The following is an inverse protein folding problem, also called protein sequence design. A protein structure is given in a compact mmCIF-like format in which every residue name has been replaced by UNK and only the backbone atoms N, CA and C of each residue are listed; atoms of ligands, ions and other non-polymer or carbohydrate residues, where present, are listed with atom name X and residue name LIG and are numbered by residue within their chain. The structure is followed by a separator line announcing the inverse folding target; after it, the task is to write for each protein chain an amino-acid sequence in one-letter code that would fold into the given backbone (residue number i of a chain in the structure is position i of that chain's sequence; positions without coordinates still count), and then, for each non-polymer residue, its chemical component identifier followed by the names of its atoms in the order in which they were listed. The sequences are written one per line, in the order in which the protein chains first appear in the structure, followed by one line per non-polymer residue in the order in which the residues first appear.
data_IF_310080466288
#
_entry.id   IF_310080466288
#
_cell.length_a   1.000
_cell.length_b   1.000
_cell.length_c   1.000
_cell.angle_alpha   90.00
_cell.angle_beta   90.00
_cell.angle_gamma   90.00
#
_symmetry.space_group_name_H-M   'P 1'
#
loop_
_entity.id
_entity.type
_entity.pdbx_description
1 polymer ?
#
# COMPACT_ATOMS: atom_id res chain seq x y z
N UNK A 1 -3.84 -17.52 -2.31
CA UNK A 1 -2.43 -17.34 -2.27
C UNK A 1 -2.72 -16.14 -1.51
N UNK A 2 -2.26 -15.80 0.02
CA UNK A 2 -2.84 -14.88 0.82
C UNK A 2 -1.81 -13.72 0.78
N UNK A 3 -1.73 -12.46 -0.03
CA UNK A 3 -0.39 -11.53 0.27
C UNK A 3 -0.71 -11.30 1.79
N UNK A 4 0.37 -11.59 2.58
CA UNK A 4 0.54 -11.70 4.23
C UNK A 4 1.57 -10.35 4.27
N UNK A 5 0.97 -9.04 4.10
CA UNK A 5 2.40 -8.02 4.26
C UNK A 5 2.72 -7.59 5.87
N UNK A 6 4.11 -8.07 6.16
CA UNK A 6 4.34 -8.26 7.61
C UNK A 6 4.94 -7.31 7.64
N UNK A 7 5.38 -5.99 6.44
CA UNK A 7 6.14 -4.77 6.60
C UNK A 7 6.28 -4.05 7.42
N UNK A 8 4.96 -3.74 8.24
CA UNK A 8 4.55 -3.06 9.47
C UNK A 8 5.26 -3.34 10.87
N UNK A 9 5.69 -4.98 10.65
CA UNK A 9 5.95 -5.47 12.16
C UNK A 9 8.01 -5.26 11.93
N UNK A 10 8.65 -4.67 11.03
CA UNK A 10 9.94 -4.98 10.23
C UNK A 10 10.43 -3.82 11.56
N UNK A 11 11.59 -3.87 12.20
CA UNK A 11 12.01 -3.07 12.99
C UNK A 11 12.58 -2.16 12.69
N UNK A 12 13.13 -2.16 10.73
CA UNK A 12 13.84 -1.34 10.48
C UNK A 12 12.83 -0.22 9.81
N UNK A 13 11.38 -0.68 9.85
CA UNK A 13 10.59 -0.04 9.10
C UNK A 13 10.01 1.14 9.71
N UNK A 14 10.02 2.83 9.95
CA UNK A 14 9.36 3.12 10.34
C UNK A 14 7.54 3.20 10.74
N UNK A 15 6.99 3.01 11.63
CA UNK A 15 5.50 2.46 11.89
C UNK A 15 5.07 3.48 12.79
N UNK A 16 3.82 3.48 12.71
CA UNK A 16 3.15 4.43 14.02
C UNK A 16 3.15 5.75 14.43
N UNK A 17 3.24 6.17 15.28
CA UNK A 17 3.63 7.76 15.30
C UNK A 17 4.87 8.66 14.64
N UNK A 18 5.73 7.36 14.01
CA UNK A 18 6.96 8.43 13.57
C UNK A 18 6.44 8.77 11.85
N UNK A 19 5.35 8.34 11.52
CA UNK A 19 4.82 8.73 10.19
C UNK A 19 4.05 10.12 10.37
N UNK A 20 4.65 10.94 9.04
CA UNK A 20 3.64 12.10 8.55
C UNK A 20 2.10 11.83 8.40
N UNK A 21 1.54 13.67 8.43
CA UNK A 21 -0.03 12.80 8.49
C UNK A 21 -0.05 12.27 6.87
N UNK A 22 0.77 13.09 5.79
CA UNK A 22 0.86 12.43 4.38
C UNK A 22 1.12 10.60 4.25
N UNK A 23 1.52 10.19 5.10
CA UNK A 23 2.48 8.93 5.04
C UNK A 23 1.34 8.38 5.62
N UNK A 24 0.22 8.62 6.79
CA UNK A 24 -0.69 7.89 7.12
C UNK A 24 -1.69 8.16 6.43
N UNK A 25 -2.44 9.21 5.47
CA UNK A 25 -3.28 9.01 4.27
C UNK A 25 -2.72 8.44 3.06
N UNK A 26 -1.61 8.29 2.86
CA UNK A 26 -1.26 7.06 2.13
C UNK A 26 -1.41 6.10 2.39
N UNK A 27 -0.82 5.13 3.42
CA UNK A 27 -1.16 3.90 3.58
C UNK A 27 -2.64 3.74 3.70
N UNK A 28 -3.43 4.63 4.33
CA UNK A 28 -4.78 4.69 3.86
C UNK A 28 -5.42 4.31 2.86
N UNK A 29 -5.00 5.08 2.11
CA UNK A 29 -5.70 5.27 0.74
C UNK A 29 -5.30 3.81 0.12
N UNK A 30 -3.57 3.42 0.05
CA UNK A 30 -3.02 2.47 -0.28
C UNK A 30 -3.87 0.85 -0.13
N UNK A 31 -4.21 0.62 1.25
CA UNK A 31 -5.01 -0.42 2.08
C UNK A 31 -6.42 -0.53 1.38
N UNK A 32 -7.08 1.04 1.40
CA UNK A 32 -8.97 1.13 0.80
C UNK A 32 -8.78 0.84 -0.67
N UNK A 33 -7.99 1.96 -1.36
CA UNK A 33 -8.08 1.34 -3.05
C UNK A 33 -7.74 0.37 -3.37
N UNK A 34 -6.87 -1.08 -3.67
CA UNK A 34 -6.56 -2.10 -3.86
C UNK A 34 -7.99 -2.57 -2.93
N UNK A 35 -8.81 -2.47 -2.56
CA UNK A 35 -9.44 -4.38 -2.34
C UNK A 35 -11.10 -4.04 -2.74
N UNK A 36 -11.09 -5.64 -3.61
CA UNK A 36 -12.23 -6.21 -4.31
C UNK A 36 -13.74 -4.94 -3.70
N UNK A 37 -14.26 -5.03 -2.58
CA UNK A 37 -15.06 -4.48 -2.09
C UNK A 37 -15.43 -2.92 -2.05
N UNK A 38 -14.22 -2.47 -2.61
CA UNK A 38 -14.56 -1.02 -3.36
C UNK A 38 -14.56 -0.32 -4.70
N UNK A 39 -14.35 -1.25 -5.35
CA UNK A 39 -14.33 -1.68 -6.54
C UNK A 39 -16.35 -1.67 -6.85
N UNK A 40 -17.02 -2.73 -5.62
CA UNK A 40 -18.39 -3.13 -5.81
C UNK A 40 -18.70 -1.86 -5.07
N UNK A 41 -18.33 -1.20 -4.26
CA UNK A 41 -19.13 0.32 -3.76
C UNK A 41 -19.41 1.32 -4.81
N UNK A 42 -17.94 1.59 -5.41
CA UNK A 42 -17.41 2.23 -6.94
C UNK A 42 -18.86 1.78 -8.08
N UNK A 43 -19.04 0.85 -8.34
CA UNK A 43 -19.91 -0.04 -9.50
C UNK A 43 -21.00 0.30 -9.00
N UNK A 44 -21.31 0.02 -7.08
CA UNK A 44 -23.01 0.31 -6.90
C UNK A 44 -23.47 1.75 -6.51
N UNK A 45 -22.44 2.39 -6.79
CA UNK A 45 -22.48 3.90 -6.10
C UNK A 45 -23.02 4.38 -7.33
N UNK A 46 -22.81 3.79 -8.58
CA UNK A 46 -23.08 4.66 -10.17
C UNK A 46 -23.99 4.26 -10.82
N UNK A 47 -24.74 2.76 -10.38
CA UNK A 47 -25.65 2.30 -10.54
C UNK A 47 -26.92 3.00 -9.90
N UNK A 48 -27.10 2.94 -8.52
CA UNK A 48 -27.67 3.86 -7.50
C UNK A 48 -28.24 5.20 -8.10
N UNK A 49 -26.93 5.90 -8.58
CA UNK A 49 -26.87 7.45 -9.05
C UNK A 49 -27.77 7.16 -10.18
N UNK A 50 -27.23 6.59 -11.07
CA UNK A 50 -27.79 6.53 -12.29
C UNK A 50 -29.46 5.89 -12.11
N UNK A 51 -29.70 5.08 -11.39
CA UNK A 51 -31.17 4.74 -11.28
C UNK A 51 -32.04 5.60 -10.54
N UNK A 52 -31.43 6.48 -9.40
CA UNK A 52 -31.80 7.60 -8.79
C UNK A 52 -32.24 8.50 -9.55
N UNK A 53 -31.87 9.20 -10.89
CA UNK A 53 -31.54 10.03 -11.71
C UNK A 53 -32.69 9.79 -12.39
N UNK A 54 -32.69 8.52 -13.19
CA UNK A 54 -33.86 8.15 -14.00
C UNK A 54 -35.10 8.03 -13.22
N UNK A 55 -35.38 7.45 -12.23
CA UNK A 55 -36.70 7.71 -11.71
C UNK A 55 -36.63 8.94 -11.48
N UNK A 56 -36.13 10.09 -10.90
CA UNK A 56 -36.14 11.21 -10.88
C UNK A 56 -36.87 11.98 -12.02
N UNK A 57 -36.56 11.58 -13.52
CA UNK A 57 -36.85 11.95 -14.64
C UNK A 57 -37.81 11.28 -15.63
N UNK A 58 -38.74 10.27 -14.76
CA UNK A 58 -39.34 8.97 -15.40
C UNK A 58 -40.72 9.24 -13.63
N UNK A 59 -40.65 9.38 -12.79
CA UNK A 59 -41.06 9.31 -11.56
C UNK A 59 -41.92 10.55 -11.04
N UNK A 60 -41.97 11.46 -11.22
CA UNK A 60 -42.84 12.73 -10.97
C UNK A 60 -42.24 14.32 -9.99
N UNK A 61 -41.72 14.90 -10.42
CA UNK A 61 -41.83 16.73 -9.40
C UNK A 61 -42.77 17.34 -10.38
N UNK A 62 -44.23 17.75 -10.26
CA UNK A 62 -44.92 18.62 -11.05
C UNK A 62 -44.67 19.45 -11.93
N UNK A 63 -43.41 20.16 -11.77
CA UNK A 63 -42.87 21.20 -12.11
C UNK A 63 -41.89 20.97 -13.82
N UNK A 64 -42.03 21.05 -14.91
CA UNK A 64 -42.11 20.48 -15.87
C UNK A 64 -40.80 20.75 -16.79
N UNK A 65 -39.65 21.29 -15.77
CA UNK A 65 -38.45 21.21 -16.35
C UNK A 65 -37.50 21.43 -15.46
N UNK A 66 -36.06 20.33 -15.90
CA UNK A 66 -34.90 20.30 -15.27
C UNK A 66 -34.43 19.09 -14.64
N UNK A 67 -34.67 17.99 -14.99
CA UNK A 67 -33.78 16.80 -14.28
C UNK A 67 -32.64 17.28 -13.52
N UNK A 68 -32.63 16.65 -12.60
CA UNK A 68 -31.24 17.23 -12.06
C UNK A 68 -29.67 17.01 -12.59
N UNK A 69 -29.42 16.07 -13.25
CA UNK A 69 -28.32 15.55 -14.48
C UNK A 69 -29.28 15.01 -15.66
N UNK A 70 -29.77 15.35 -16.70
CA UNK A 70 -30.23 15.13 -17.96
C UNK A 70 -29.07 14.09 -18.50
N UNK A 71 -29.76 13.39 -19.05
CA UNK A 71 -28.39 12.71 -20.55
C UNK A 71 -27.93 13.70 -21.65
N UNK A 72 -26.75 13.84 -21.67
CA UNK A 72 -25.63 13.05 -20.80
C UNK A 72 -24.95 13.63 -19.94
N UNK A 73 -25.08 12.92 -18.28
CA UNK A 73 -24.69 13.08 -16.70
C UNK A 73 -23.38 13.94 -16.97
N UNK A 74 -23.88 14.98 -17.02
CA UNK A 74 -22.60 15.92 -17.17
C UNK A 74 -21.95 15.69 -15.74
N UNK A 75 -22.59 16.49 -14.29
CA UNK A 75 -21.69 15.78 -13.28
C UNK A 75 -21.16 14.97 -12.47
N UNK A 76 -21.81 13.45 -12.93
CA UNK A 76 -21.24 12.30 -13.21
C UNK A 76 -19.66 12.46 -14.48
N UNK A 77 -20.28 12.51 -15.39
CA UNK A 77 -18.88 12.09 -15.91
C UNK A 77 -17.38 13.37 -15.57
N UNK A 78 -18.18 14.66 -15.10
CA UNK A 78 -17.22 15.54 -14.67
C UNK A 78 -16.01 15.07 -13.34
N UNK A 79 -17.42 14.22 -12.94
CA UNK A 79 -16.51 13.91 -11.19
C UNK A 79 -15.59 12.73 -11.58
N UNK A 80 -16.27 11.29 -12.88
CA UNK A 80 -15.38 10.88 -12.93
C UNK A 80 -14.15 10.99 -13.41
N UNK A 81 -14.04 12.17 -14.29
CA UNK A 81 -12.80 12.64 -14.95
C UNK A 81 -11.93 13.16 -14.21
N UNK A 82 -12.71 13.77 -12.77
CA UNK A 82 -11.69 14.48 -11.98
C UNK A 82 -10.78 13.05 -10.81
N UNK A 83 -11.90 12.64 -10.54
CA UNK A 83 -10.82 10.67 -10.31
C UNK A 83 -9.98 10.41 -10.71
N UNK A 84 -10.59 9.79 -12.37
CA UNK A 84 -9.10 9.79 -13.23
C UNK A 84 -8.12 10.06 -13.66
N UNK A 85 -8.53 11.44 -13.27
CA UNK A 85 -7.38 12.95 -13.12
C UNK A 85 -6.29 12.54 -11.49
N UNK A 86 -7.38 12.21 -11.00
CA UNK A 86 -6.15 12.18 -9.31
C UNK A 86 -5.95 10.38 -9.20
N UNK A 87 -5.82 9.86 -10.18
CA UNK A 87 -5.89 8.23 -9.97
C UNK A 87 -4.20 8.25 -9.80
N UNK A 88 -3.34 8.80 -11.07
CA UNK A 88 -1.91 8.61 -11.64
C UNK A 88 -1.44 9.25 -10.49
N UNK A 89 -1.98 10.45 -9.80
CA UNK A 89 -1.30 11.25 -8.58
C UNK A 89 -0.71 10.02 -7.59
N UNK A 90 -2.06 9.65 -6.87
CA UNK A 90 -2.47 8.69 -5.93
C UNK A 90 -1.40 7.28 -6.31
N UNK A 91 -1.40 6.45 -7.38
CA UNK A 91 -0.50 5.67 -7.68
C UNK A 91 1.05 6.02 -7.43
N UNK A 92 1.39 7.55 -7.74
CA UNK A 92 2.36 7.97 -8.24
C UNK A 92 2.93 8.14 -6.04
N UNK A 93 2.39 8.18 -5.71
CA UNK A 93 2.06 8.43 -4.20
C UNK A 93 2.46 7.41 -3.31
N UNK A 94 1.41 6.52 -3.76
CA UNK A 94 1.48 5.38 -3.62
C UNK A 94 2.60 4.00 -3.86
N UNK A 95 3.47 4.30 -4.76
CA UNK A 95 4.35 3.87 -5.16
C UNK A 95 5.82 4.54 -4.65
N UNK A 96 5.56 5.79 -4.62
CA UNK A 96 6.91 6.27 -3.70
C UNK A 96 7.12 5.79 -2.50
N UNK A 97 5.83 5.96 -1.38
CA UNK A 97 5.84 4.83 -0.33
C UNK A 97 6.36 3.98 -0.40
N UNK A 98 6.17 2.75 -1.29
CA UNK A 98 6.40 1.10 -1.56
C UNK A 98 7.90 1.38 -1.28
N UNK A 99 8.48 2.24 -2.09
CA UNK A 99 9.99 2.53 -2.80
C UNK A 99 10.18 2.81 -1.42
N UNK A 100 10.17 3.66 -0.69
CA UNK A 100 10.75 3.83 0.81
C UNK A 100 10.86 2.94 1.75
N UNK A 101 9.74 2.28 1.86
CA UNK A 101 9.81 0.77 2.38
C UNK A 101 10.77 -0.29 2.52
N UNK A 102 10.59 -0.29 0.74
CA UNK A 102 12.03 -1.33 0.21
C UNK A 102 13.15 -1.16 0.60
N UNK A 103 13.53 0.30 0.65
CA UNK A 103 14.49 0.55 0.44
C UNK A 103 15.44 0.43 2.19
N UNK A 104 14.31 0.85 2.92
CA UNK A 104 14.90 0.66 4.78
C UNK A 104 15.03 -0.47 4.75
N UNK A 105 14.13 -1.28 3.93
CA UNK A 105 14.26 -3.04 4.47
C UNK A 105 15.49 -3.62 3.92
N UNK A 106 16.11 -3.49 2.47
CA UNK A 106 17.24 -3.60 1.68
C UNK A 106 18.69 -3.17 2.63
N UNK A 107 18.41 -1.81 3.36
CA UNK A 107 19.81 -1.48 3.81
C UNK A 107 19.55 -2.05 5.19
N UNK A 108 18.67 -2.65 5.80
CA UNK A 108 18.84 -2.88 7.07
C UNK A 108 19.18 -4.78 6.95
N UNK A 109 18.72 -5.16 6.41
CA UNK A 109 19.14 -6.85 5.71
C UNK A 109 20.27 -6.77 5.11
N UNK A 110 21.23 -5.85 4.25
CA UNK A 110 22.58 -5.68 4.02
C UNK A 110 23.53 -5.34 5.42
N UNK A 111 23.40 -4.73 6.22
CA UNK A 111 23.86 -4.79 7.70
C UNK A 111 23.78 -6.11 8.37
N UNK A 112 22.26 -6.59 8.46
CA UNK A 112 22.33 -8.04 9.53
C UNK A 112 23.39 -9.05 8.39
N UNK A 113 23.59 -9.07 7.17
CA UNK A 113 24.19 -9.99 6.36
C UNK A 113 25.48 -9.90 6.75
N UNK A 114 25.92 -8.38 6.32
CA UNK A 114 27.47 -8.58 7.07
C UNK A 114 27.69 -8.98 8.36
N UNK A 115 27.07 -8.81 9.22
CA UNK A 115 27.37 -8.16 10.38
C UNK A 115 27.33 -10.08 10.97
N UNK A 116 26.61 -10.73 9.61
CA UNK A 116 26.18 -12.40 10.47
C UNK A 116 27.26 -13.14 9.54
N UNK A 117 28.13 -12.50 8.58
CA UNK A 117 28.75 -12.95 8.12
C UNK A 117 30.53 -12.44 8.91
N UNK A 118 30.51 -11.66 9.19
CA UNK A 118 31.71 -11.20 10.26
C UNK A 118 31.27 -12.37 11.80
N UNK A 119 30.52 -12.54 12.13
CA UNK A 119 30.27 -13.65 13.25
C UNK A 119 30.27 -14.54 13.36
N UNK A 120 30.30 -15.28 11.92
CA UNK A 120 30.02 -16.74 10.94
C UNK A 120 32.13 -16.70 10.87
N UNK A 121 33.00 -15.81 10.37
CA UNK A 121 33.87 -15.81 10.49
C UNK A 121 34.86 -16.07 11.82
N UNK A 122 34.37 -15.47 13.14
CA UNK A 122 34.75 -14.79 13.97
C UNK A 122 34.15 -17.16 14.83
N UNK A 123 33.27 -17.26 14.14
CA UNK A 123 32.97 -18.96 15.02
C UNK A 123 34.09 -19.65 14.47
N UNK A 124 34.00 -19.90 12.80
CA UNK A 124 35.10 -20.29 12.55
C UNK A 124 36.35 -20.47 12.85
N UNK A 125 37.40 -19.46 13.06
CA UNK A 125 38.24 -18.80 13.92
C UNK A 125 38.55 -19.55 14.96
N UNK A 126 37.13 -19.24 15.97
CA UNK A 126 37.48 -19.91 17.19
C UNK A 126 37.24 -22.03 17.14
N UNK A 127 36.46 -22.59 15.98
CA UNK A 127 36.65 -23.73 15.47
C UNK A 127 37.83 -24.15 15.31
N UNK A 128 38.08 -23.21 14.48
CA UNK A 128 39.71 -23.52 13.77
C UNK A 128 40.59 -23.91 15.13
N UNK A 129 40.60 -23.07 16.16
CA UNK A 129 41.86 -22.47 17.20
C UNK A 129 41.11 -23.95 18.29
N UNK A 130 40.45 -24.02 19.08
CA UNK A 130 39.94 -25.50 19.57
C UNK A 130 40.12 -26.51 18.40
N UNK A 131 40.03 -27.13 17.22
CA UNK A 131 40.84 -27.82 16.62
C UNK A 131 42.48 -28.16 16.70
N UNK A 132 42.73 -27.16 16.86
CA UNK A 132 44.35 -27.06 16.81
C UNK A 132 44.56 -27.56 18.52
N UNK A 133 43.85 -27.30 19.04
CA UNK A 133 44.50 -27.17 20.69
C UNK A 133 44.34 -28.87 20.86
N UNK A 134 43.21 -29.70 20.23
CA UNK A 134 42.67 -30.73 20.32
C UNK A 134 43.62 -31.70 19.66
N UNK A 135 44.16 -31.68 18.76
CA UNK A 135 44.99 -32.47 17.50
C UNK A 135 45.96 -32.20 17.89
N UNK A 136 46.87 -31.06 18.88
CA UNK A 136 48.72 -30.98 19.11
C UNK A 136 48.42 -32.11 19.79
N UNK A 137 49.74 -33.16 20.55
CA UNK A 137 49.82 -34.14 21.36
C UNK A 137 50.29 -33.10 22.64
N UNK A 138 49.70 -33.22 23.56
CA UNK A 138 50.06 -32.45 24.92
C UNK A 138 51.67 -33.33 25.33
N UNK A 139 52.30 -32.50 25.32
CA UNK A 139 54.10 -32.54 25.51
C UNK A 139 54.05 -32.82 26.53
#
# INVERSE_FOLDING_TARGET
MQWTNHWHRHPAVRTGDRLTLGERAADAMRNGMGSWPFVFAFIGFMAIWAVANSIFYLGGSADGQHGFDPYPYILLNLALSMVAGLQGAILLIAAKRSDQISSEVSLHTYENTTQLTELLAKVDELTREIHRHICEPIK
#
